data_IF_319015686017
#
_entry.id   IF_319015686017
#
_cell.length_a   1.000
_cell.length_b   1.000
_cell.length_c   1.000
_cell.angle_alpha   90.00
_cell.angle_beta   90.00
_cell.angle_gamma   90.00
#
_symmetry.space_group_name_H-M   'P 1'
#
loop_
_entity.id
_entity.type
_entity.pdbx_description
1 polymer ?
#
# COMPACT_ATOMS: atom_id res chain seq x y z
N UNK A 1 -6.12 47.93 20.72
CA UNK A 1 -6.18 46.68 20.40
C UNK A 1 -3.92 46.90 20.07
N UNK A 2 -3.60 46.77 21.34
CA UNK A 2 -2.12 47.02 21.24
C UNK A 2 -1.29 45.33 21.04
N UNK A 3 -0.56 45.29 19.80
CA UNK A 3 0.31 44.22 19.20
C UNK A 3 1.57 44.13 20.29
N UNK A 4 1.44 43.32 21.11
CA UNK A 4 2.64 42.71 21.93
C UNK A 4 3.87 42.27 21.26
N UNK A 5 4.92 42.98 21.18
CA UNK A 5 6.34 42.70 20.14
C UNK A 5 6.81 41.35 20.72
N UNK A 6 7.09 40.62 20.00
CA UNK A 6 7.62 38.96 19.99
C UNK A 6 9.14 39.60 20.37
N UNK A 7 9.56 40.22 21.19
CA UNK A 7 10.91 40.29 21.12
C UNK A 7 11.58 39.71 23.23
N UNK A 8 12.06 38.19 22.12
CA UNK A 8 13.00 37.79 23.45
C UNK A 8 13.54 36.66 22.80
N UNK A 9 14.58 36.59 21.80
CA UNK A 9 15.29 35.61 21.59
C UNK A 9 16.31 36.22 22.55
N UNK A 10 16.86 35.23 23.58
CA UNK A 10 17.82 35.36 24.82
C UNK A 10 19.18 35.88 23.69
N UNK A 11 19.63 37.14 24.25
CA UNK A 11 20.67 37.71 23.71
C UNK A 11 22.58 37.36 24.01
N UNK A 12 22.38 35.37 24.91
CA UNK A 12 23.75 35.55 25.33
C UNK A 12 24.16 33.95 25.01
N UNK A 13 23.72 33.67 24.28
CA UNK A 13 24.49 32.38 23.56
C UNK A 13 25.96 32.50 23.00
N UNK A 14 26.77 32.09 23.66
CA UNK A 14 27.80 32.30 23.41
C UNK A 14 28.36 32.17 21.80
N UNK A 15 29.04 32.70 20.85
CA UNK A 15 29.26 31.95 19.61
C UNK A 15 29.63 30.97 19.11
N UNK A 16 30.27 30.59 20.02
CA UNK A 16 30.70 28.46 20.01
C UNK A 16 29.19 28.17 20.11
N UNK A 17 28.28 27.90 21.06
CA UNK A 17 26.90 27.44 21.27
C UNK A 17 26.06 27.66 19.95
N UNK A 18 26.26 28.86 19.39
CA UNK A 18 25.11 29.37 18.05
C UNK A 18 25.78 28.53 16.87
N UNK A 19 27.37 28.67 16.86
CA UNK A 19 27.98 27.58 15.86
C UNK A 19 27.74 26.28 15.76
N UNK A 20 27.69 25.61 16.82
CA UNK A 20 27.11 23.82 17.13
C UNK A 20 25.85 23.94 16.77
N UNK A 21 25.00 25.09 17.29
CA UNK A 21 23.24 25.02 17.19
C UNK A 21 23.06 24.50 15.66
N UNK A 22 23.89 25.66 14.84
CA UNK A 22 23.38 25.86 13.16
C UNK A 22 24.22 23.90 12.39
N UNK A 23 25.62 24.14 12.93
CA UNK A 23 25.95 22.61 12.53
C UNK A 23 24.65 21.83 12.49
N UNK A 24 24.63 21.08 14.30
CA UNK A 24 23.61 20.25 14.31
C UNK A 24 22.14 20.60 13.43
N UNK A 25 21.59 21.55 14.06
CA UNK A 25 20.30 22.05 12.91
C UNK A 25 20.36 21.62 11.55
N UNK A 26 21.94 21.74 10.88
CA UNK A 26 21.83 21.47 9.35
C UNK A 26 22.12 19.89 8.92
N UNK A 27 22.83 19.35 9.83
CA UNK A 27 22.91 17.82 10.00
C UNK A 27 21.75 17.24 10.03
N UNK A 28 20.93 17.72 10.67
CA UNK A 28 19.42 17.31 11.46
C UNK A 28 18.61 17.24 10.29
N UNK A 29 18.61 18.43 9.79
CA UNK A 29 17.75 18.95 8.16
C UNK A 29 18.40 17.61 6.90
N UNK A 30 19.44 17.52 6.73
CA UNK A 30 20.38 16.46 5.46
C UNK A 30 19.47 15.48 6.17
N UNK A 31 19.85 14.90 7.34
CA UNK A 31 19.32 13.46 7.33
C UNK A 31 17.80 13.07 7.55
N UNK A 32 16.65 14.41 7.81
CA UNK A 32 15.39 14.27 7.49
C UNK A 32 15.33 14.54 6.13
N UNK A 33 15.64 14.82 5.27
CA UNK A 33 15.69 15.06 3.88
C UNK A 33 16.45 13.54 3.27
N UNK A 34 17.23 13.28 3.69
CA UNK A 34 17.63 11.86 2.93
C UNK A 34 16.87 10.81 3.78
N UNK A 35 15.99 11.14 4.75
CA UNK A 35 15.45 9.76 5.19
C UNK A 35 14.08 9.88 4.37
N UNK A 36 13.23 10.66 4.36
CA UNK A 36 11.96 10.77 3.47
C UNK A 36 12.54 10.09 2.29
N UNK A 37 13.39 11.02 1.51
CA UNK A 37 13.97 10.52 -0.18
C UNK A 37 13.90 8.68 -0.14
N UNK A 38 14.61 8.02 1.06
CA UNK A 38 14.90 6.99 0.91
C UNK A 38 13.64 6.06 1.19
N UNK A 39 12.75 6.48 2.44
CA UNK A 39 11.78 5.78 2.58
C UNK A 39 10.51 5.82 1.23
N UNK A 40 10.10 7.39 0.82
CA UNK A 40 9.33 7.30 -0.61
C UNK A 40 10.00 6.41 -2.06
N UNK A 41 10.85 6.00 -2.19
CA UNK A 41 11.62 5.44 -2.73
C UNK A 41 11.85 3.76 -2.50
N UNK A 42 11.61 3.14 -1.43
CA UNK A 42 11.15 1.94 -0.53
C UNK A 42 10.48 1.71 -0.86
N UNK A 43 8.88 2.85 -0.43
CA UNK A 43 7.61 2.81 -0.66
C UNK A 43 7.18 2.02 -2.17
N UNK A 44 7.43 2.84 -3.26
CA UNK A 44 7.67 2.86 -4.71
C UNK A 44 8.01 1.61 -5.32
N UNK A 45 9.19 1.15 -4.60
CA UNK A 45 9.83 -0.04 -5.10
C UNK A 45 8.95 -1.32 -4.56
N UNK A 46 8.45 -1.18 -3.20
CA UNK A 46 7.73 -2.34 -2.70
C UNK A 46 6.18 -2.34 -3.58
N UNK A 47 6.29 -1.43 -3.66
CA UNK A 47 4.49 -1.70 -4.32
C UNK A 47 4.83 -2.04 -5.83
N UNK A 48 6.23 -1.05 -6.64
CA UNK A 48 6.79 -2.24 -7.74
C UNK A 48 6.65 -3.46 -8.24
N UNK A 49 7.09 -3.59 -7.44
CA UNK A 49 7.44 -5.17 -7.13
C UNK A 49 5.70 -6.30 -6.73
N UNK A 50 5.09 -5.95 -5.52
CA UNK A 50 3.68 -6.28 -5.72
C UNK A 50 3.17 -6.03 -6.88
N UNK A 51 3.30 -5.07 -7.74
CA UNK A 51 2.31 -5.08 -8.92
C UNK A 51 3.06 -6.08 -10.12
N UNK A 52 3.92 -6.47 -10.14
CA UNK A 52 4.98 -7.29 -10.87
C UNK A 52 4.63 -8.80 -10.45
N UNK A 53 4.12 -8.99 -9.06
CA UNK A 53 4.01 -10.05 -8.67
C UNK A 53 2.79 -10.58 -8.94
N UNK A 54 2.13 -9.87 -8.61
CA UNK A 54 0.12 -9.61 -8.84
C UNK A 54 0.29 -10.17 -10.56
N UNK A 55 0.85 -9.03 -11.37
CA UNK A 55 0.68 -9.73 -12.94
C UNK A 55 1.20 -11.03 -13.28
N UNK A 56 2.31 -11.76 -12.71
CA UNK A 56 2.87 -12.69 -12.90
C UNK A 56 2.10 -13.98 -12.52
N UNK A 57 1.30 -13.82 -11.26
CA UNK A 57 0.61 -14.92 -10.63
C UNK A 57 -1.24 -14.83 -11.11
N UNK A 58 -1.16 -14.00 -11.83
CA UNK A 58 -2.45 -13.44 -12.54
C UNK A 58 -2.82 -14.85 -13.57
N UNK A 59 -2.52 -14.91 -14.63
CA UNK A 59 -2.87 -16.16 -15.31
C UNK A 59 -3.38 -17.61 -14.31
N UNK A 60 -2.56 -17.64 -13.33
CA UNK A 60 -2.34 -18.69 -12.20
C UNK A 60 -3.50 -18.79 -11.92
N UNK A 61 -3.95 -17.62 -11.38
CA UNK A 61 -5.22 -17.01 -10.32
C UNK A 61 -6.18 -17.16 -11.09
N UNK A 62 -6.36 -16.76 -12.42
CA UNK A 62 -7.55 -16.76 -13.38
C UNK A 62 -7.67 -18.38 -13.48
N UNK A 63 -7.37 -19.37 -13.67
CA UNK A 63 -7.30 -20.24 -13.93
C UNK A 63 -7.73 -20.99 -12.46
N UNK A 64 -7.60 -20.56 -11.95
CA UNK A 64 -7.87 -21.41 -10.02
C UNK A 64 -9.53 -21.39 -9.71
N UNK A 65 -9.11 -19.47 -10.47
CA UNK A 65 -10.79 -19.11 -10.12
C UNK A 65 -11.77 -19.60 -11.11
N UNK A 66 -11.32 -20.06 -12.18
CA UNK A 66 -12.37 -20.75 -13.29
C UNK A 66 -12.83 -21.96 -13.35
N UNK A 67 -11.89 -22.49 -12.60
CA UNK A 67 -11.97 -24.27 -12.21
C UNK A 67 -12.66 -24.13 -10.44
N UNK A 68 -14.13 -24.92 -10.86
CA UNK A 68 -14.74 -25.09 -9.65
C UNK A 68 -13.74 -25.65 -8.37
N UNK A 69 -13.81 -24.40 -7.40
CA UNK A 69 -13.02 -24.93 -6.23
C UNK A 69 -13.44 -25.93 -5.44
N UNK A 70 -12.76 -27.25 -5.48
CA UNK A 70 -13.29 -28.42 -4.77
C UNK A 70 -12.75 -27.94 -3.31
N UNK A 71 -13.35 -28.01 -2.42
CA UNK A 71 -13.20 -27.90 -0.77
C UNK A 71 -11.71 -27.89 -0.04
N UNK A 72 -10.28 -28.27 -1.02
CA UNK A 72 -8.92 -27.77 0.05
C UNK A 72 -8.11 -26.98 -1.06
N UNK A 73 -8.17 -26.00 -2.31
CA UNK A 73 -7.40 -25.23 -2.08
C UNK A 73 -7.24 -23.40 -1.45
N UNK A 74 -8.49 -23.63 -0.31
CA UNK A 74 -8.10 -22.15 0.22
C UNK A 74 -6.45 -22.28 1.05
N UNK A 75 -5.97 -23.22 0.91
CA UNK A 75 -4.95 -23.09 1.62
C UNK A 75 -3.43 -22.72 0.67
N UNK A 76 -4.00 -22.66 -0.67
CA UNK A 76 -2.97 -21.80 -1.58
C UNK A 76 -2.65 -20.35 -2.23
N UNK A 77 -3.87 -19.43 -1.42
CA UNK A 77 -3.86 -18.28 -1.35
C UNK A 77 -3.74 -17.87 -0.14
N UNK A 78 -1.94 -17.92 0.22
CA UNK A 78 -1.58 -17.02 1.40
C UNK A 78 -2.08 -15.54 1.44
N UNK A 79 -1.77 -15.04 0.37
CA UNK A 79 -1.96 -13.55 0.87
C UNK A 79 -3.13 -12.91 -0.37
N UNK A 80 -3.59 -13.29 -1.05
CA UNK A 80 -4.34 -12.67 -2.04
C UNK A 80 -5.88 -13.01 -1.82
N UNK A 81 -6.89 -11.59 -2.04
CA UNK A 81 -8.23 -12.05 -2.14
C UNK A 81 -8.23 -12.32 -3.69
N UNK A 82 -9.21 -12.98 -4.07
CA UNK A 82 -9.81 -12.95 -5.11
C UNK A 82 -11.27 -12.81 -5.04
N UNK A 83 -11.72 -11.67 -6.56
CA UNK A 83 -13.33 -11.60 -6.36
C UNK A 83 -13.71 -11.85 -8.29
N UNK A 84 -14.98 -12.67 -8.04
CA UNK A 84 -14.86 -12.71 -9.51
C UNK A 84 -16.61 -11.45 -9.63
N UNK A 85 -16.20 -11.15 -10.68
CA UNK A 85 -17.58 -10.27 -10.86
C UNK A 85 -18.12 -10.39 -12.32
N UNK A 86 -19.34 -9.49 -12.26
CA UNK A 86 -20.46 -9.76 -12.96
C UNK A 86 -19.50 -8.40 -14.34
N UNK A 87 -20.98 -8.70 -15.18
CA UNK A 87 -20.35 -6.86 -16.37
C UNK A 87 -20.36 -5.98 -15.83
N UNK A 88 -21.48 -5.60 -14.11
CA UNK A 88 -22.29 -4.51 -13.96
C UNK A 88 -21.24 -4.14 -12.37
N UNK A 89 -20.17 -5.18 -12.70
CA UNK A 89 -19.37 -4.68 -11.04
C UNK A 89 -19.89 -5.31 -9.93
N UNK A 90 -20.58 -6.44 -10.10
CA UNK A 90 -21.82 -7.00 -8.73
C UNK A 90 -20.55 -8.37 -8.07
N UNK A 91 -20.15 -8.69 -7.30
CA UNK A 91 -19.52 -9.67 -6.37
C UNK A 91 -20.48 -10.93 -6.82
N UNK A 92 -19.77 -12.21 -8.02
CA UNK A 92 -20.51 -13.34 -7.85
C UNK A 92 -20.06 -14.52 -7.15
N UNK A 93 -18.75 -13.86 -6.67
CA UNK A 93 -17.87 -15.26 -5.70
C UNK A 93 -17.26 -14.50 -5.45
N UNK A 94 -16.33 -14.74 -4.43
CA UNK A 94 -14.96 -14.53 -3.80
C UNK A 94 -13.73 -15.59 -2.51
N UNK A 95 -12.78 -15.77 -3.05
CA UNK A 95 -12.31 -16.49 -2.21
C UNK A 95 -11.44 -16.02 -1.26
N UNK A 96 -11.34 -15.82 -0.02
CA UNK A 96 -10.39 -15.32 0.96
C UNK A 96 -9.16 -16.31 1.81
N UNK A 97 -8.55 -15.72 1.89
CA UNK A 97 -7.11 -16.90 2.75
C UNK A 97 -7.64 -16.66 4.44
N UNK A 98 -7.53 -17.52 5.16
CA UNK A 98 -7.56 -17.40 6.83
C UNK A 98 -7.27 -16.19 7.00
N UNK A 99 -5.46 -16.15 6.41
CA UNK A 99 -4.66 -14.71 6.82
C UNK A 99 -5.17 -12.82 6.12
N UNK A 100 -5.52 -13.51 5.55
CA UNK A 100 -6.54 -12.01 4.89
C UNK A 100 -7.81 -12.18 5.57
N UNK A 101 -8.87 -12.53 6.49
CA UNK A 101 -9.86 -12.39 7.46
C UNK A 101 -9.69 -11.26 8.12
N UNK A 102 -8.43 -11.43 9.08
CA UNK A 102 -8.22 -9.65 9.43
C UNK A 102 -8.51 -8.35 9.23
N UNK A 103 -8.52 -8.46 7.65
CA UNK A 103 -8.22 -6.95 7.08
C UNK A 103 -9.81 -6.67 6.36
N UNK A 104 -10.34 -5.19 6.68
CA UNK A 104 -11.59 -5.00 5.85
C UNK A 104 -11.84 -5.61 4.46
N UNK A 105 -12.65 -5.51 3.74
CA UNK A 105 -12.87 -5.27 2.75
C UNK A 105 -12.25 -4.36 1.59
N UNK A 106 -11.77 -4.29 0.58
CA UNK A 106 -11.45 -3.49 -0.32
C UNK A 106 -12.71 -2.79 -0.96
N UNK A 107 -12.86 -1.73 -1.33
CA UNK A 107 -14.13 -0.96 -1.92
C UNK A 107 -14.00 -1.29 -3.54
N UNK A 108 -14.86 -2.46 -3.73
CA UNK A 108 -14.56 -2.45 -5.04
C UNK A 108 -15.88 -2.16 -6.34
N UNK A 109 -16.59 -1.53 -5.29
CA UNK A 109 -17.75 -0.58 -6.22
C UNK A 109 -17.61 0.49 -7.44
N UNK A 110 -18.51 -0.08 -8.34
CA UNK A 110 -18.15 0.56 -9.47
C UNK A 110 -17.42 -0.14 -10.43
N UNK A 111 -16.81 -1.28 -10.22
CA UNK A 111 -16.04 -2.19 -11.05
C UNK A 111 -16.50 -2.56 -12.17
N UNK A 112 -17.13 -2.51 -13.12
CA UNK A 112 -17.93 -2.42 -14.11
C UNK A 112 -16.50 -3.28 -15.55
N UNK A 113 -17.52 -3.87 -16.20
CA UNK A 113 -16.84 -4.62 -16.87
C UNK A 113 -15.76 -3.66 -17.55
N UNK A 114 -16.78 -2.75 -18.61
CA UNK A 114 -15.63 -1.69 -18.67
C UNK A 114 -14.72 -0.97 -18.30
N UNK A 115 -15.05 -0.60 -17.02
CA UNK A 115 -14.20 0.04 -16.21
C UNK A 115 -12.46 -0.87 -16.49
N UNK A 116 -12.87 -2.10 -15.81
CA UNK A 116 -11.91 -3.47 -16.06
C UNK A 116 -11.10 -3.08 -17.28
N UNK A 117 -11.35 -3.40 -18.63
CA UNK A 117 -10.80 -3.16 -19.78
C UNK A 117 -10.12 -1.84 -19.81
N UNK A 118 -10.84 -0.82 -19.51
CA UNK A 118 -10.04 0.39 -19.75
C UNK A 118 -8.73 0.56 -18.71
N UNK A 119 -8.76 -0.03 -17.62
CA UNK A 119 -7.81 -0.11 -16.60
C UNK A 119 -6.58 -0.86 -17.11
N UNK A 120 -6.53 -1.78 -18.12
CA UNK A 120 -5.38 -2.27 -18.90
C UNK A 120 -4.50 -3.15 -18.10
N UNK A 121 -4.88 -3.97 -17.28
CA UNK A 121 -4.61 -4.86 -16.30
C UNK A 121 -3.10 -3.80 -15.54
N UNK A 122 -3.50 -2.50 -15.59
CA UNK A 122 -2.49 -1.68 -14.06
C UNK A 122 -3.37 -1.87 -12.58
N UNK A 123 -2.55 -2.36 -12.29
CA UNK A 123 -2.82 -2.28 -10.44
C UNK A 123 -2.83 -1.07 -10.14
N UNK A 124 -4.06 -0.97 -9.18
CA UNK A 124 -4.12 0.83 -8.69
C UNK A 124 -4.61 0.17 -7.09
N UNK A 125 -4.84 1.42 -6.20
CA UNK A 125 -4.81 1.61 -4.82
C UNK A 125 -6.29 2.01 -4.72
N UNK A 126 -6.81 1.04 -3.92
CA UNK A 126 -8.51 1.53 -3.77
C UNK A 126 -8.38 1.24 -1.61
N UNK A 127 -9.26 2.07 -1.31
CA UNK A 127 -9.23 1.98 0.38
C UNK A 127 -10.15 0.66 0.24
N UNK A 128 -10.18 0.18 1.58
CA UNK A 128 -10.86 -0.80 2.14
C UNK A 128 -11.99 -0.11 3.24
N UNK A 129 -12.97 -1.11 2.69
CA UNK A 129 -14.55 -0.53 3.77
C UNK A 129 -14.44 -0.44 4.66
N UNK A 130 -14.43 0.83 5.84
CA UNK A 130 -14.29 1.06 7.04
C UNK A 130 -13.70 0.92 7.50
N UNK A 131 -12.33 1.30 6.79
CA UNK A 131 -11.00 1.29 7.54
C UNK A 131 -10.13 2.60 6.83
N UNK A 132 -8.78 2.71 7.51
CA UNK A 132 -7.89 3.48 6.83
C UNK A 132 -7.25 3.03 5.90
N UNK A 133 -6.77 1.34 5.95
CA UNK A 133 -5.88 0.55 4.86
C UNK A 133 -6.38 0.51 3.65
N UNK A 134 -5.48 0.43 3.03
CA UNK A 134 -5.42 0.46 1.54
C UNK A 134 -4.84 -0.99 0.56
N UNK A 135 -5.78 -1.72 -0.06
CA UNK A 135 -5.05 -2.39 -1.05
C UNK A 135 -4.87 -2.24 -2.62
N UNK A 136 -3.96 -2.82 -2.95
CA UNK A 136 -3.06 -2.54 -4.10
C UNK A 136 -4.46 -3.86 -4.88
N UNK A 137 -4.86 -3.86 -5.86
CA UNK A 137 -6.10 -4.34 -6.73
C UNK A 137 -5.87 -4.59 -8.14
N UNK A 138 -5.37 -5.84 -8.65
CA UNK A 138 -5.44 -5.61 -10.24
C UNK A 138 -7.00 -6.40 -10.76
N UNK A 139 -7.00 -5.85 -11.52
CA UNK A 139 -8.16 -6.06 -12.26
C UNK A 139 -7.98 -6.91 -13.69
N UNK A 140 -8.24 -7.94 -14.44
CA UNK A 140 -8.48 -9.27 -15.26
C UNK A 140 -9.48 -8.92 -15.68
N UNK A 141 -9.52 -8.94 -17.20
CA UNK A 141 -11.14 -9.38 -17.65
C UNK A 141 -11.07 -10.95 -18.29
N UNK A 142 -12.50 -11.45 -17.75
CA UNK A 142 -12.40 -13.02 -17.99
C UNK A 142 -13.20 -13.02 -19.39
N UNK A 143 -12.30 -13.51 -20.47
CA UNK A 143 -13.39 -13.99 -21.58
C UNK A 143 -14.19 -15.12 -21.01
N UNK A 144 -15.66 -15.30 -20.91
CA UNK A 144 -16.27 -16.19 -20.58
C UNK A 144 -16.68 -16.93 -21.61
N UNK A 145 -16.26 -17.88 -21.79
CA UNK A 145 -16.41 -19.36 -22.32
C UNK A 145 -17.63 -20.31 -22.05
N UNK A 146 -18.64 -20.59 -22.97
CA UNK A 146 -19.41 -21.36 -22.23
C UNK A 146 -18.77 -23.09 -21.33
N UNK A 147 -17.79 -23.20 -21.60
CA UNK A 147 -17.10 -24.29 -20.82
C UNK A 147 -16.84 -23.98 -19.17
N UNK A 148 -16.81 -22.59 -19.21
CA UNK A 148 -15.87 -22.38 -17.63
C UNK A 148 -16.71 -22.76 -16.45
N UNK A 149 -17.89 -22.72 -16.64
CA UNK A 149 -18.64 -23.22 -15.37
C UNK A 149 -19.29 -22.11 -14.61
N UNK A 150 -18.93 -20.86 -14.98
CA UNK A 150 -19.15 -19.36 -14.77
C UNK A 150 -19.55 -18.65 -15.62
N UNK A 151 -20.57 -18.82 -16.33
CA UNK A 151 -21.48 -17.91 -17.47
C UNK A 151 -21.34 -16.45 -17.09
N UNK A 152 -21.66 -16.28 -16.17
CA UNK A 152 -22.51 -15.00 -15.74
C UNK A 152 -20.92 -13.56 -15.31
N UNK A 153 -19.27 -14.23 -14.66
CA UNK A 153 -18.14 -13.92 -14.50
C UNK A 153 -17.34 -12.96 -15.92
N UNK A 154 -17.44 -11.89 -15.71
CA UNK A 154 -16.93 -10.82 -16.59
C UNK A 154 -15.43 -10.28 -16.22
N UNK A 155 -14.93 -10.15 -14.97
CA UNK A 155 -13.58 -9.86 -14.87
C UNK A 155 -13.03 -10.79 -13.24
N UNK A 156 -11.92 -10.99 -12.71
CA UNK A 156 -11.13 -11.17 -11.71
C UNK A 156 -10.66 -10.04 -11.14
N UNK A 157 -10.94 -9.83 -9.93
CA UNK A 157 -9.72 -8.53 -8.86
C UNK A 157 -9.32 -10.02 -8.03
N UNK A 158 -8.03 -9.22 -8.16
CA UNK A 158 -7.00 -9.83 -7.37
C UNK A 158 -6.20 -8.55 -6.40
N UNK A 159 -6.52 -8.72 -5.30
CA UNK A 159 -6.86 -8.11 -4.44
C UNK A 159 -5.74 -8.26 -3.08
N UNK A 160 -4.73 -7.50 -3.06
CA UNK A 160 -3.52 -7.21 -1.80
C UNK A 160 -3.78 -6.82 -0.42
N UNK A 161 -3.60 -7.10 0.83
CA UNK A 161 -3.45 -5.93 1.21
C UNK A 161 -2.22 -5.15 1.60
N UNK A 162 -2.22 -3.26 1.85
CA UNK A 162 -1.22 -3.00 1.67
C UNK A 162 -0.31 -2.43 2.95
N UNK A 163 -1.55 -3.14 4.35
CA UNK A 163 -0.88 -2.41 5.56
C UNK A 163 0.12 -3.20 6.31
N UNK A 164 0.76 -4.45 5.65
CA UNK A 164 2.12 -4.86 6.00
C UNK A 164 3.09 -4.03 5.38
N UNK A 165 3.13 -3.79 4.08
CA UNK A 165 4.17 -2.37 3.47
C UNK A 165 4.20 -1.39 4.50
N UNK A 166 2.99 -0.99 4.26
CA UNK A 166 3.10 0.41 5.52
C UNK A 166 3.45 0.34 6.69
N UNK A 167 3.84 -0.65 7.32
CA UNK A 167 3.94 -0.91 8.93
C UNK A 167 5.20 -1.11 8.45
N UNK A 168 5.88 -2.14 7.65
CA UNK A 168 7.56 -2.08 7.35
C UNK A 168 7.96 -0.48 6.83
N UNK A 169 7.60 0.11 6.18
CA UNK A 169 7.99 1.70 5.82
C UNK A 169 7.89 2.29 7.34
N UNK A 170 7.17 1.86 7.98
CA UNK A 170 6.84 3.17 9.03
C UNK A 170 8.20 2.36 9.99
N UNK A 171 8.56 1.43 10.49
CA UNK A 171 9.28 1.10 10.89
C UNK A 171 10.34 1.11 10.41
N UNK A 172 10.80 1.51 9.57
CA UNK A 172 12.40 1.61 8.80
C UNK A 172 12.40 3.03 9.39
N UNK A 173 11.17 4.60 9.11
CA UNK A 173 11.16 5.58 9.19
C UNK A 173 11.44 5.84 10.90
N UNK A 174 10.51 5.22 11.71
CA UNK A 174 10.99 5.46 13.42
C UNK A 174 12.49 5.31 13.67
N UNK A 175 12.96 4.11 13.28
CA UNK A 175 14.23 4.04 13.76
C UNK A 175 15.39 4.49 12.86
N UNK A 176 15.24 5.25 11.79
CA UNK A 176 16.17 6.08 11.33
C UNK A 176 15.72 7.60 11.69
N UNK A 177 14.77 7.49 12.08
CA UNK A 177 14.55 9.09 12.67
C UNK A 177 15.32 8.82 14.32
N UNK A 178 15.00 7.91 15.25
CA UNK A 178 15.35 7.58 16.13
C UNK A 178 17.14 7.50 16.27
N UNK A 179 17.80 6.74 15.54
CA UNK A 179 19.19 6.97 15.23
C UNK A 179 19.54 8.60 14.84
N UNK A 180 19.29 9.16 14.39
CA UNK A 180 19.68 10.88 13.93
C UNK A 180 19.31 11.24 15.18
N UNK A 181 18.41 10.91 16.23
CA UNK A 181 18.34 11.95 17.32
C UNK A 181 19.77 11.17 18.66
N UNK A 182 20.08 10.05 18.17
CA UNK A 182 20.92 9.51 19.14
C UNK A 182 22.11 10.73 18.29
N UNK A 183 22.16 10.08 17.55
CA UNK A 183 23.49 10.77 17.29
C UNK A 183 23.60 12.28 17.32
N UNK A 184 22.56 13.32 16.82
CA UNK A 184 22.91 14.40 17.43
C UNK A 184 23.19 14.88 18.94
N UNK A 185 22.21 13.93 19.90
CA UNK A 185 22.01 13.72 21.12
C UNK A 185 24.08 13.43 21.66
N UNK A 186 24.81 12.95 21.02
CA UNK A 186 25.91 12.37 21.26
C UNK A 186 26.94 13.85 21.08
N UNK A 187 26.46 14.54 19.96
CA UNK A 187 27.37 15.60 19.44
C UNK A 187 27.24 16.81 20.11
N UNK A 188 26.26 16.77 21.12
CA UNK A 188 26.36 18.31 21.79
C UNK A 188 26.93 17.96 23.59
#
# INVERSE_FOLDING_TARGET
MALKPLDRIPQSLSLRTQLVLITSMLIALSIAVTSLVAISALRAQMVHQLDEEMKNSAPSLVQLATVRPSGNQEQSLSTYRLYLLDKDGNVLYSLKSEDSEQFSEPALQGWTEEKVRKQNEEAVTVNAVGSSSDWRVLAVPIESNDSSGLPEAASLIIAMPLKQTNQVVALVGVLTFAFGLATLASAI
#
